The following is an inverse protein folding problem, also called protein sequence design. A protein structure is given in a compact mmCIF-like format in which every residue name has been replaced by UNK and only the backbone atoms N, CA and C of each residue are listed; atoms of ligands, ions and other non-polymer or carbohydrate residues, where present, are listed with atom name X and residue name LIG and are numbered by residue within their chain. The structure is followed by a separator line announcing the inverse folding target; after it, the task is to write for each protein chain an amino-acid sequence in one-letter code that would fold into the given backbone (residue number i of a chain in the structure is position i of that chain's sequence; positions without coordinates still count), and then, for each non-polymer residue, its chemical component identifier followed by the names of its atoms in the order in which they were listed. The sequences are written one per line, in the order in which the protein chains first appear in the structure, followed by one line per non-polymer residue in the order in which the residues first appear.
data_IF_870215841454
#
_entry.id   IF_870215841454
#
_cell.length_a   1.000
_cell.length_b   1.000
_cell.length_c   1.000
_cell.angle_alpha   90.00
_cell.angle_beta   90.00
_cell.angle_gamma   90.00
#
_symmetry.space_group_name_H-M   'P 1'
#
loop_
_entity.id
_entity.type
_entity.pdbx_description
1 polymer ?
#
# COMPACT_ATOMS: atom_id res chain seq x y z
N UNK A 1 1.99 18.11 -7.96
CA UNK A 1 2.77 18.26 -6.31
C UNK A 1 3.84 18.12 -6.33
N UNK A 2 5.15 19.39 -6.81
CA UNK A 2 6.33 18.80 -6.39
C UNK A 2 7.26 18.95 -4.93
N UNK A 3 5.93 19.66 -4.42
CA UNK A 3 7.15 19.89 -2.98
C UNK A 3 6.42 19.08 -1.74
N UNK A 4 6.85 18.44 -0.66
CA UNK A 4 6.93 17.29 0.05
C UNK A 4 5.45 17.85 1.20
N UNK A 5 5.77 19.51 1.23
CA UNK A 5 4.73 19.92 2.15
C UNK A 5 3.24 20.30 1.26
N UNK A 6 3.02 20.18 -0.12
CA UNK A 6 1.93 20.17 -0.84
C UNK A 6 1.07 18.87 -0.19
N UNK A 7 2.15 17.94 -0.73
CA UNK A 7 1.82 16.40 -0.22
C UNK A 7 0.97 16.25 0.78
N UNK A 8 1.88 16.81 1.78
CA UNK A 8 1.45 16.25 3.19
C UNK A 8 0.21 17.29 3.83
N UNK A 9 0.25 18.77 2.97
CA UNK A 9 -1.28 19.42 3.19
C UNK A 9 -2.40 18.61 2.77
N UNK A 10 -2.32 18.14 1.46
CA UNK A 10 -3.40 16.87 0.83
C UNK A 10 -3.61 16.01 1.47
N UNK A 11 -3.06 15.47 2.20
CA UNK A 11 -3.18 14.54 2.85
C UNK A 11 -3.73 15.01 4.21
N UNK A 12 -3.65 15.61 4.94
CA UNK A 12 -3.94 15.91 6.06
C UNK A 12 -5.83 16.42 5.82
N UNK A 13 -5.55 16.72 5.25
CA UNK A 13 -7.25 17.43 4.54
C UNK A 13 -8.04 16.14 4.09
N UNK A 14 -7.62 14.95 3.83
CA UNK A 14 -7.82 13.77 3.64
C UNK A 14 -8.57 13.29 4.66
N UNK A 15 -7.67 13.41 5.79
CA UNK A 15 -7.70 12.77 7.28
C UNK A 15 -8.32 13.24 8.16
N UNK A 16 -8.88 14.70 7.87
CA UNK A 16 -9.70 16.14 8.59
C UNK A 16 -10.94 16.00 8.69
N UNK A 17 -11.45 15.01 7.36
CA UNK A 17 -13.00 15.14 7.09
C UNK A 17 -13.88 14.98 8.45
N UNK A 18 -14.96 15.49 8.69
CA UNK A 18 -15.60 15.47 9.91
C UNK A 18 -16.96 14.53 9.60
N UNK A 19 -17.37 13.94 10.43
CA UNK A 19 -18.50 13.37 10.65
C UNK A 19 -18.87 11.87 9.76
N UNK A 20 -19.55 11.37 9.62
CA UNK A 20 -19.92 10.40 8.57
C UNK A 20 -19.18 10.11 7.39
N UNK A 21 -18.38 11.07 7.19
CA UNK A 21 -17.84 10.92 5.86
C UNK A 21 -16.34 10.59 6.55
N UNK A 22 -15.86 11.09 6.99
CA UNK A 22 -14.68 10.21 8.06
C UNK A 22 -14.84 8.69 8.61
N UNK A 23 -16.14 8.63 8.86
CA UNK A 23 -16.21 7.20 9.15
C UNK A 23 -16.31 6.08 7.95
N UNK A 24 -16.84 6.63 7.42
CA UNK A 24 -16.93 6.24 5.67
C UNK A 24 -15.49 5.98 5.08
N UNK A 25 -14.77 6.97 4.94
CA UNK A 25 -13.73 6.66 4.22
C UNK A 25 -13.01 5.36 5.44
N UNK A 26 -12.76 5.41 6.42
CA UNK A 26 -12.38 4.51 7.50
C UNK A 26 -12.56 3.16 7.69
N UNK A 27 -14.04 3.14 7.17
CA UNK A 27 -14.74 1.50 6.88
C UNK A 27 -13.91 0.94 5.91
N UNK A 28 -14.09 2.25 4.51
CA UNK A 28 -13.18 1.81 2.89
C UNK A 28 -11.85 1.41 3.10
N UNK A 29 -11.21 1.89 4.00
CA UNK A 29 -9.34 1.42 4.37
C UNK A 29 -9.45 0.48 5.08
N UNK A 30 -10.28 0.40 6.20
CA UNK A 30 -10.37 -0.91 6.65
C UNK A 30 -10.67 -2.18 5.86
N UNK A 31 -11.48 -2.24 5.17
CA UNK A 31 -11.59 -3.13 4.10
C UNK A 31 -10.76 -3.30 3.29
N UNK A 32 -10.05 -2.11 2.87
CA UNK A 32 -8.49 -2.40 1.52
C UNK A 32 -7.34 -2.95 2.53
N UNK A 33 -7.62 -3.03 3.94
CA UNK A 33 -6.46 -3.41 4.41
C UNK A 33 -6.44 -5.00 4.92
N UNK A 34 -7.50 -5.53 4.87
CA UNK A 34 -7.77 -6.77 4.87
C UNK A 34 -6.49 -7.88 3.60
N UNK A 35 -7.33 -7.62 2.63
CA UNK A 35 -6.37 -8.04 1.19
C UNK A 35 -5.07 -7.61 1.76
N UNK A 36 -4.46 -6.25 2.05
CA UNK A 36 -3.10 -5.69 2.02
C UNK A 36 -2.13 -6.77 2.60
N UNK A 37 -3.01 -7.04 4.23
CA UNK A 37 -2.62 -8.01 5.16
C UNK A 37 -2.42 -9.52 4.92
N UNK A 38 -3.39 -9.87 3.92
CA UNK A 38 -3.02 -11.05 3.17
C UNK A 38 -2.17 -10.83 2.50
N UNK A 39 -1.89 -10.10 1.32
CA UNK A 39 -0.46 -10.15 0.49
C UNK A 39 1.15 -9.99 1.64
N UNK A 40 0.75 -9.34 2.65
CA UNK A 40 2.36 -9.13 3.52
C UNK A 40 2.19 -10.62 3.92
N UNK A 41 1.18 -11.22 4.68
CA UNK A 41 1.38 -12.69 5.39
C UNK A 41 1.86 -13.97 4.37
N UNK A 42 1.28 -13.76 3.02
CA UNK A 42 1.31 -14.00 2.17
C UNK A 42 3.23 -14.39 1.57
N UNK A 43 3.37 -13.17 1.50
CA UNK A 43 4.95 -12.95 0.96
C UNK A 43 5.95 -13.12 2.13
N UNK A 44 5.08 -13.30 3.15
CA UNK A 44 6.52 -13.72 4.38
C UNK A 44 6.62 -14.87 4.49
N UNK A 45 5.28 -15.55 4.39
CA UNK A 45 5.48 -17.24 4.56
C UNK A 45 6.04 -17.93 2.89
N UNK A 46 5.97 -17.17 1.66
CA UNK A 46 6.74 -17.83 1.03
C UNK A 46 8.46 -17.57 0.93
N UNK A 47 8.83 -16.65 1.59
CA UNK A 47 10.52 -15.93 2.06
C UNK A 47 10.54 -16.99 3.08
N UNK A 48 10.00 -17.50 3.78
CA UNK A 48 9.89 -17.94 5.56
C UNK A 48 10.32 -16.93 6.34
N UNK A 49 9.74 -16.00 6.15
CA UNK A 49 9.74 -14.85 7.03
C UNK A 49 8.78 -14.93 8.52
N UNK A 50 9.22 -14.52 9.88
CA UNK A 50 7.77 -14.62 10.61
C UNK A 50 8.73 -13.70 11.37
N UNK A 51 8.53 -12.05 11.25
CA UNK A 51 9.06 -11.26 11.55
C UNK A 51 8.38 -11.08 13.33
N UNK A 52 9.56 -10.71 14.00
CA UNK A 52 8.76 -10.06 15.63
C UNK A 52 8.72 -8.90 15.40
N UNK A 53 9.05 -8.17 15.07
CA UNK A 53 8.94 -6.29 14.51
C UNK A 53 8.78 -6.16 13.20
N UNK A 54 7.53 -4.89 12.81
CA UNK A 54 7.18 -4.36 11.57
C UNK A 54 7.18 -2.99 11.98
N UNK A 55 7.42 -2.37 10.91
CA UNK A 55 7.36 -1.07 10.44
C UNK A 55 6.60 -1.26 9.56
N UNK A 56 5.69 -0.14 9.17
CA UNK A 56 4.52 0.32 8.45
C UNK A 56 4.90 1.61 7.58
N UNK A 57 5.41 2.24 6.87
CA UNK A 57 5.69 3.48 6.39
C UNK A 57 4.90 4.02 5.31
N UNK A 58 4.16 5.13 6.13
CA UNK A 58 2.93 5.78 5.74
C UNK A 58 1.47 5.15 5.81
N UNK A 59 2.00 4.69 7.14
CA UNK A 59 0.85 3.82 7.48
C UNK A 59 -0.64 4.25 8.20
N UNK A 60 -0.67 5.78 7.18
CA UNK A 60 -2.08 6.20 7.42
C UNK A 60 -2.86 6.34 8.40
N UNK A 61 -3.82 5.72 8.94
CA UNK A 61 -5.05 5.75 9.56
C UNK A 61 -4.62 4.72 10.95
N UNK A 62 -4.07 3.82 10.37
CA UNK A 62 -3.05 2.03 11.13
C UNK A 62 -4.01 1.28 10.53
N UNK A 63 -4.72 1.48 9.71
CA UNK A 63 -5.59 -0.06 8.87
C UNK A 63 -5.31 -1.17 8.88
N UNK A 64 -4.20 -1.39 7.96
CA UNK A 64 -3.00 -2.41 7.98
C UNK A 64 -2.22 -2.55 9.33
N UNK A 65 -1.50 -1.61 9.90
CA UNK A 65 -0.95 -2.42 11.59
C UNK A 65 -2.23 -3.37 12.55
N UNK A 66 -3.56 -2.44 12.20
CA UNK A 66 -4.45 -2.95 13.18
C UNK A 66 -4.85 -4.16 12.60
N UNK A 67 -4.82 -4.36 11.38
CA UNK A 67 -5.85 -6.01 10.33
C UNK A 67 -4.42 -6.87 10.80
N UNK A 68 -2.96 -6.47 10.48
CA UNK A 68 -2.10 -7.75 10.94
C UNK A 68 -1.97 -7.79 12.12
N UNK A 69 -2.17 -6.49 13.46
CA UNK A 69 -2.35 -7.18 14.64
C UNK A 69 -3.53 -8.03 15.37
N UNK A 70 -4.67 -8.06 14.44
CA UNK A 70 -6.07 -8.99 14.49
C UNK A 70 -5.71 -10.32 14.34
N UNK A 71 -4.75 -9.94 13.27
CA UNK A 71 -4.11 -12.21 12.39
C UNK A 71 -2.98 -12.19 13.45
N UNK A 72 -2.89 -11.43 14.42
CA UNK A 72 -1.31 -12.07 15.22
C UNK A 72 -0.77 -12.39 14.58
N UNK A 73 0.05 -11.14 13.86
CA UNK A 73 1.16 -11.30 12.80
C UNK A 73 2.06 -9.87 12.98
N UNK A 74 3.10 -10.33 12.51
CA UNK A 74 4.32 -9.06 12.92
C UNK A 74 4.97 -8.58 14.20
N UNK A 75 4.75 -9.18 15.12
CA UNK A 75 5.30 -9.57 16.34
C UNK A 75 4.76 -7.63 16.72
N UNK A 76 5.63 -6.66 16.75
CA UNK A 76 5.62 -5.16 17.50
C UNK A 76 5.54 -4.72 16.05
N UNK A 77 4.53 -4.40 16.15
CA UNK A 77 3.85 -3.18 14.85
C UNK A 77 4.18 -1.51 15.36
N UNK A 78 4.56 -0.95 14.57
CA UNK A 78 5.22 0.68 14.61
C UNK A 78 4.83 1.21 13.41
N UNK A 79 3.93 1.98 13.22
CA UNK A 79 3.96 2.94 12.36
C UNK A 79 4.49 4.34 12.21
N UNK A 80 5.01 4.73 10.68
CA UNK A 80 5.15 5.88 10.44
C UNK A 80 3.98 6.73 9.59
N UNK A 81 4.20 7.89 9.62
CA UNK A 81 2.92 8.93 8.99
C UNK A 81 3.40 10.14 9.04
N UNK A 82 2.90 11.19 7.84
CA UNK A 82 3.32 12.71 7.52
C UNK A 82 2.55 13.35 8.02
N UNK A 83 1.16 12.96 8.31
CA UNK A 83 0.21 13.61 8.80
C UNK A 83 -0.11 13.51 10.30
N UNK A 84 -0.37 14.74 10.64
CA UNK A 84 -0.62 14.61 12.28
C UNK A 84 -2.70 13.95 12.73
N UNK A 85 -3.45 14.74 11.40
CA UNK A 85 -4.44 13.58 11.82
C UNK A 85 -4.34 12.75 11.51
N UNK A 86 -3.54 11.75 10.67
CA UNK A 86 -3.62 10.07 10.53
C UNK A 86 -3.18 9.68 11.59
N UNK A 87 -1.99 9.95 12.18
CA UNK A 87 -1.20 9.99 13.29
C UNK A 87 -2.22 9.75 14.80
N UNK A 88 -3.36 10.82 14.97
CA UNK A 88 -3.97 10.74 15.56
C UNK A 88 -5.16 9.76 15.73
N UNK A 89 -5.85 9.36 14.22
CA UNK A 89 -6.61 8.21 13.98
C UNK A 89 -5.83 7.21 14.64
N UNK A 90 -4.43 6.24 14.09
CA UNK A 90 -3.78 5.79 14.03
C UNK A 90 -3.60 5.17 15.52
N UNK A 91 -3.11 6.31 16.32
CA UNK A 91 -2.78 5.83 18.01
C UNK A 91 -3.96 5.62 18.41
N UNK A 92 -5.45 5.49 18.11
CA UNK A 92 -6.88 5.12 18.66
C UNK A 92 -7.06 3.49 18.29
N UNK A 93 -6.17 3.01 17.38
CA UNK A 93 -6.32 1.64 16.90
C UNK A 93 -6.01 0.78 18.24
N UNK A 94 -6.24 -0.55 17.91
CA UNK A 94 -6.02 -1.56 19.11
C UNK A 94 -4.75 -2.26 18.55
N UNK A 95 -3.75 -3.07 19.19
CA UNK A 95 -3.15 -3.67 18.80
C UNK A 95 -1.94 -3.13 17.60
N UNK A 96 -1.61 -1.53 17.50
CA UNK A 96 -0.18 -0.73 17.11
C UNK A 96 0.20 -0.55 18.19
N UNK A 97 1.70 -1.06 18.31
CA UNK A 97 2.44 -0.49 19.51
C UNK A 97 2.92 0.53 19.45
N UNK A 98 2.91 1.38 18.61
CA UNK A 98 3.40 2.62 18.25
C UNK A 98 2.90 3.29 17.25
N UNK A 99 3.19 4.67 17.13
CA UNK A 99 2.30 5.56 15.72
C UNK A 99 3.73 7.03 16.10
N UNK A 100 4.33 7.15 15.27
CA UNK A 100 5.26 8.42 14.81
C UNK A 100 5.02 9.00 13.88
N UNK A 101 5.17 10.39 13.90
CA UNK A 101 5.31 11.82 12.45
C UNK A 101 6.65 11.47 12.32
N UNK A 102 6.95 11.09 10.83
CA UNK A 102 7.96 11.20 10.27
C UNK A 102 7.94 12.29 9.01
N UNK A 103 9.18 12.75 8.53
CA UNK A 103 9.03 13.72 7.65
C UNK A 103 9.00 13.10 6.14
N UNK A 104 8.52 11.94 5.82
CA UNK A 104 8.53 11.31 4.81
C UNK A 104 9.45 10.81 3.66
N UNK A 105 10.77 11.13 4.33
CA UNK A 105 12.07 10.92 4.17
C UNK A 105 12.97 10.03 4.86
N UNK A 106 13.44 10.34 5.91
CA UNK A 106 14.19 10.18 6.88
C UNK A 106 13.49 9.17 7.53
N UNK A 107 13.75 7.82 8.02
CA UNK A 107 13.30 6.51 8.75
C UNK A 107 14.03 6.92 10.19
N UNK A 108 13.29 7.48 11.18
CA UNK A 108 13.71 7.81 12.36
C UNK A 108 14.27 6.42 13.35
N UNK A 109 14.89 5.60 12.70
CA UNK A 109 15.14 4.16 13.79
C UNK A 109 16.73 3.88 12.38
N UNK A 110 17.54 2.99 14.20
CA UNK A 110 18.67 2.23 13.26
C UNK A 110 18.66 1.11 12.07
N UNK A 111 19.99 0.94 11.66
CA UNK A 111 19.74 0.35 10.43
C UNK A 111 19.58 -1.06 11.12
N UNK A 112 18.93 -2.00 10.43
CA UNK A 112 18.56 -3.39 10.63
C UNK A 112 17.74 -3.18 11.99
N UNK A 113 16.81 -2.33 12.42
CA UNK A 113 16.09 -1.98 13.59
C UNK A 113 15.00 -3.30 14.06
N UNK A 114 14.27 -3.30 12.41
CA UNK A 114 13.10 -3.78 12.33
C UNK A 114 13.75 -4.77 11.67
N UNK A 115 12.44 -6.02 11.82
CA UNK A 115 12.46 -7.60 11.05
C UNK A 115 12.15 -6.98 9.16
N UNK A 116 10.71 -6.50 9.63
CA UNK A 116 10.17 -6.64 8.05
C UNK A 116 9.88 -4.84 8.00
N UNK A 117 9.71 -4.48 7.08
CA UNK A 117 9.66 -2.76 6.49
C UNK A 117 8.29 -3.33 5.51
N UNK A 118 7.51 -2.33 5.15
CA UNK A 118 5.95 -2.37 5.02
C UNK A 118 5.82 -0.65 4.55
N UNK A 119 5.90 -0.66 2.76
CA UNK A 119 5.62 0.51 2.23
C UNK A 119 4.01 -0.25 1.44
N UNK A 120 3.10 0.03 1.85
CA UNK A 120 1.65 -0.43 1.35
C UNK A 120 1.16 0.60 0.31
N UNK A 121 0.83 1.31 -0.78
CA UNK A 121 0.43 2.29 -1.26
C UNK A 121 1.08 3.44 -1.21
N UNK A 122 2.31 3.40 -1.20
CA UNK A 122 3.17 5.03 -0.56
C UNK A 122 4.28 5.19 -1.98
N UNK A 123 4.80 4.03 -3.05
CA UNK A 123 6.07 4.61 -3.95
C UNK A 123 4.98 5.32 -4.90
N UNK A 124 4.50 4.96 -4.98
CA UNK A 124 3.29 5.89 -6.35
C UNK A 124 2.94 7.22 -5.52
N UNK A 125 3.13 7.99 -4.73
CA UNK A 125 2.86 8.88 -4.27
C UNK A 125 4.50 9.99 -3.68
N UNK A 126 5.43 9.31 -3.65
CA UNK A 126 6.72 9.85 -3.27
C UNK A 126 7.22 10.62 -4.54
N UNK A 127 7.71 11.35 -4.56
CA UNK A 127 8.90 12.34 -5.53
C UNK A 127 9.74 11.43 -5.95
N UNK A 128 10.82 10.49 -4.99
CA UNK A 128 11.86 9.97 -5.68
C UNK A 128 11.63 7.99 -4.13
N UNK A 129 10.74 7.45 -5.30
CA UNK A 129 10.30 5.47 -4.57
C UNK A 129 11.64 5.26 -4.38
N UNK A 130 12.82 5.19 -5.21
CA UNK A 130 13.93 4.59 -5.30
C UNK A 130 14.60 5.17 -4.16
N UNK A 131 15.08 6.07 -3.65
CA UNK A 131 15.37 6.83 -2.31
C UNK A 131 14.48 6.25 -1.25
N UNK A 132 12.74 6.57 -1.09
CA UNK A 132 12.31 6.41 0.36
C UNK A 132 12.57 4.53 0.66
N UNK A 133 12.57 3.84 -0.84
CA UNK A 133 12.56 2.41 -0.48
C UNK A 133 13.90 2.13 0.07
N UNK A 134 14.95 2.90 -0.46
CA UNK A 134 16.39 2.76 0.21
C UNK A 134 16.31 2.79 1.86
N UNK A 135 16.02 3.98 2.27
CA UNK A 135 16.01 4.44 3.70
C UNK A 135 15.30 3.30 4.02
N UNK A 136 13.86 2.34 3.77
CA UNK A 136 13.50 1.70 4.68
C UNK A 136 13.93 0.40 4.66
N UNK A 137 15.06 0.04 3.15
CA UNK A 137 15.45 -1.35 3.42
C UNK A 137 17.28 -1.08 4.45
N UNK A 138 17.80 0.14 4.63
CA UNK A 138 18.27 0.49 5.56
C UNK A 138 17.88 0.02 7.17
N UNK A 139 16.82 0.67 7.52
CA UNK A 139 16.22 0.20 8.84
C UNK A 139 15.30 -1.08 9.03
N UNK A 140 15.29 -1.93 8.21
CA UNK A 140 14.61 -3.50 7.70
C UNK A 140 15.25 -4.55 6.99
N UNK A 141 15.18 -5.43 8.10
CA UNK A 141 16.20 -6.52 7.29
C UNK A 141 15.29 -7.08 5.73
N UNK A 142 14.02 -7.14 5.88
CA UNK A 142 13.33 -7.32 4.49
C UNK A 142 12.27 -6.50 4.22
N UNK A 143 12.10 -5.77 3.22
CA UNK A 143 10.51 -5.03 3.09
C UNK A 143 9.57 -5.53 1.62
N UNK A 144 8.36 -5.32 2.33
CA UNK A 144 7.33 -5.67 1.86
C UNK A 144 6.64 -3.99 0.78
N UNK A 145 6.59 -4.06 -0.22
CA UNK A 145 6.01 -2.90 -1.70
C UNK A 145 4.63 -3.61 -1.55
N UNK A 146 3.92 -2.38 -1.49
CA UNK A 146 2.85 -2.97 -2.50
C UNK A 146 2.27 -1.72 -3.46
N UNK A 147 1.73 -1.64 -4.71
CA UNK A 147 1.55 -0.32 -5.52
C UNK A 147 0.59 -1.13 -6.51
N UNK A 148 -0.30 0.32 -7.08
CA UNK A 148 -1.19 -0.42 -7.61
C UNK A 148 -0.52 -0.26 -9.45
N UNK A 149 -0.46 -1.23 -9.86
CA UNK A 149 -0.42 -1.12 -11.09
C UNK A 149 -1.36 -0.47 -12.49
N UNK A 150 -1.05 1.06 -12.54
CA UNK A 150 -1.74 1.70 -13.18
C UNK A 150 -1.35 1.91 -14.58
N UNK A 151 -0.07 1.54 -15.50
CA UNK A 151 0.18 2.04 -16.69
C UNK A 151 -0.49 0.79 -17.58
N UNK A 152 -1.72 0.99 -17.15
CA UNK A 152 -2.56 -0.15 -18.36
C UNK A 152 -3.88 0.72 -19.06
N UNK A 153 -4.66 -0.13 -20.08
CA UNK A 153 -5.44 0.63 -21.03
C UNK A 153 -6.67 1.18 -20.44
N UNK A 154 -6.99 0.44 -18.95
CA UNK A 154 -8.27 1.25 -18.46
C UNK A 154 -8.04 2.76 -17.71
N UNK A 155 -6.69 2.66 -17.45
CA UNK A 155 -6.16 3.91 -16.37
C UNK A 155 -5.60 5.31 -16.89
N UNK A 156 -5.87 5.22 -18.84
CA UNK A 156 -5.72 5.93 -20.26
C UNK A 156 -7.38 6.90 -20.18
N UNK A 157 -7.97 6.11 -19.55
CA UNK A 157 -9.85 7.06 -19.61
C UNK A 157 -8.99 8.20 -18.94
N UNK A 158 -10.01 9.30 -19.45
CA UNK A 158 -10.15 10.74 -18.26
C UNK A 158 -10.61 10.30 -17.15
N UNK A 159 -11.56 10.33 -16.83
CA UNK A 159 -11.87 9.91 -15.52
C UNK A 159 -10.88 9.26 -14.26
N UNK A 160 -10.32 8.40 -15.09
CA UNK A 160 -9.17 7.39 -14.38
C UNK A 160 -7.79 8.13 -13.92
N UNK A 161 -7.41 9.06 -15.15
CA UNK A 161 -5.97 10.01 -15.21
C UNK A 161 -6.84 11.09 -13.92
N UNK A 162 -7.63 11.73 -13.88
CA UNK A 162 -8.17 12.76 -12.80
C UNK A 162 -8.46 12.16 -11.72
N UNK A 163 -9.24 10.38 -11.17
CA UNK A 163 -8.71 10.13 -9.99
C UNK A 163 -7.54 9.68 -9.59
N UNK A 164 -6.35 9.96 -10.05
CA UNK A 164 -5.17 9.47 -9.89
C UNK A 164 -4.56 10.97 -9.72
N UNK A 165 -4.74 11.52 -10.01
CA UNK A 165 -4.31 13.04 -9.62
C UNK A 165 -5.01 13.69 -8.72
N UNK A 166 -6.44 13.17 -8.32
CA UNK A 166 -7.36 13.42 -7.15
C UNK A 166 -6.28 12.70 -5.80
N UNK A 167 -6.01 11.40 -5.89
CA UNK A 167 -5.35 11.26 -4.75
C UNK A 167 -3.84 10.93 -5.14
N UNK A 168 -3.25 11.79 -5.46
CA UNK A 168 -2.19 12.43 -5.11
C UNK A 168 -1.20 11.57 -5.47
N UNK A 169 -1.50 10.65 -7.11
CA UNK A 169 -0.37 9.58 -7.32
C UNK A 169 0.76 10.32 -8.29
N UNK A 170 1.75 10.80 -8.44
CA UNK A 170 2.86 11.20 -8.91
C UNK A 170 3.41 9.97 -10.06
N UNK A 171 3.25 8.43 -9.88
CA UNK A 171 3.47 7.71 -10.78
C UNK A 171 2.92 6.81 -11.11
N UNK A 172 2.36 6.48 -12.27
CA UNK A 172 1.71 5.15 -12.89
C UNK A 172 2.55 3.87 -13.30
N UNK A 173 2.50 3.29 -12.18
CA UNK A 173 3.81 2.11 -12.48
C UNK A 173 3.15 0.96 -13.41
N UNK A 174 3.89 0.36 -13.76
CA UNK A 174 3.91 -1.53 -14.33
C UNK A 174 4.77 -1.94 -13.74
N UNK A 175 4.99 -3.45 -13.84
CA UNK A 175 5.57 -4.59 -12.71
C UNK A 175 6.74 -4.52 -13.07
N UNK A 176 7.20 -3.73 -14.53
CA UNK A 176 8.68 -3.08 -15.04
C UNK A 176 9.58 -2.31 -14.05
N UNK A 177 8.58 -1.48 -14.14
CA UNK A 177 8.90 -0.27 -12.98
C UNK A 177 8.94 -0.28 -11.58
N UNK A 178 7.88 -1.05 -11.00
CA UNK A 178 8.23 -1.44 -9.96
C UNK A 178 9.51 -2.32 -9.34
N UNK A 179 9.75 -3.01 -10.14
CA UNK A 179 11.47 -3.90 -9.91
C UNK A 179 11.66 -3.00 -10.49
N UNK A 180 11.80 -2.16 -11.10
CA UNK A 180 13.17 -1.06 -11.26
C UNK A 180 13.50 -0.14 -10.17
N UNK A 181 12.40 0.08 -9.22
CA UNK A 181 12.64 1.00 -8.15
C UNK A 181 13.19 0.08 -7.37
N UNK A 182 12.52 -1.04 -7.08
CA UNK A 182 13.60 -2.11 -6.06
C UNK A 182 14.69 -2.34 -6.48
N UNK A 183 15.02 -2.20 -7.75
CA UNK A 183 16.70 -2.54 -7.95
C UNK A 183 17.29 -1.33 -7.64
N UNK A 184 17.34 -0.65 -7.68
CA UNK A 184 17.19 1.09 -8.22
C UNK A 184 17.87 1.26 -6.56
N UNK A 185 16.81 0.26 -5.46
CA UNK A 185 16.87 0.89 -4.13
C UNK A 185 18.44 -0.49 -3.54
N UNK A 186 18.18 -1.04 -3.95
CA UNK A 186 19.86 -2.03 -4.43
C UNK A 186 18.94 -3.35 -3.38
N UNK A 187 17.84 -3.39 -3.82
CA UNK A 187 16.95 -5.32 -3.07
C UNK A 187 17.12 -5.90 -4.35
N UNK A 188 17.08 -6.84 -3.93
CA UNK A 188 16.59 -8.31 -5.00
C UNK A 188 14.47 -8.56 -3.94
N UNK A 189 14.00 -8.88 -5.25
CA UNK A 189 12.91 -9.52 -5.06
C UNK A 189 12.55 -11.20 -4.63
N UNK A 190 12.41 -11.30 -3.64
CA UNK A 190 12.34 -12.79 -3.12
C UNK A 190 11.29 -13.31 -3.12
N UNK A 191 10.41 -12.74 -3.57
CA UNK A 191 8.68 -13.09 -3.38
C UNK A 191 8.12 -11.89 -4.23
N UNK A 192 6.77 -12.22 -5.01
CA UNK A 192 5.87 -11.35 -5.52
C UNK A 192 4.81 -12.37 -5.54
N UNK A 193 3.46 -10.83 -5.74
CA UNK A 193 1.88 -11.97 -6.74
C UNK A 193 1.25 -10.30 -6.93
N UNK A 194 0.79 -10.62 -7.85
CA UNK A 194 -0.74 -9.32 -7.69
C UNK A 194 -1.85 -10.06 -8.17
N UNK A 195 -3.31 -9.51 -7.90
CA UNK A 195 -4.43 -9.32 -8.00
C UNK A 195 -5.05 -8.36 -7.90
N UNK A 196 -6.53 -8.30 -8.49
CA UNK A 196 -7.58 -7.44 -8.51
C UNK A 196 -8.23 -7.04 -7.34
N UNK A 197 -8.55 -5.95 -6.96
CA UNK A 197 -8.73 -5.28 -5.88
C UNK A 197 -9.92 -5.98 -5.29
N UNK A 198 -9.99 -6.57 -4.11
CA UNK A 198 -10.98 -7.50 -3.13
C UNK A 198 -12.34 -7.24 -3.82
N UNK A 199 -13.70 -8.07 -3.68
CA UNK A 199 -14.66 -7.82 -4.21
C UNK A 199 -15.42 -6.54 -3.44
N UNK A 200 -15.33 -6.47 -1.70
CA UNK A 200 -15.91 -5.94 -1.11
C UNK A 200 -15.64 -4.11 -1.17
N UNK A 201 -14.24 -4.53 -1.54
CA UNK A 201 -13.93 -3.00 -1.60
C UNK A 201 -14.31 -2.79 -3.16
N UNK A 202 -14.51 -3.19 -4.12
CA UNK A 202 -15.13 -2.89 -5.36
C UNK A 202 -16.27 -2.39 -5.03
N UNK A 203 -16.97 -2.92 -4.24
CA UNK A 203 -18.68 -3.21 -3.62
C UNK A 203 -19.10 -1.95 -2.95
N UNK A 204 -17.73 -1.40 -2.07
CA UNK A 204 -18.06 -0.25 -1.04
C UNK A 204 -18.97 0.81 -1.81
N UNK A 205 -19.17 1.46 -2.33
CA UNK A 205 -19.05 2.81 -3.09
C UNK A 205 -20.85 2.34 -4.16
N UNK A 206 -21.09 0.84 -4.03
CA UNK A 206 -22.21 1.12 -5.09
C UNK A 206 -23.31 1.33 -4.79
N UNK A 207 -23.77 2.09 -4.65
CA UNK A 207 -25.59 2.00 -4.33
C UNK A 207 -26.68 1.44 -4.76
N UNK A 208 -27.35 0.94 -4.88
CA UNK A 208 -28.25 0.38 -5.05
C UNK A 208 -28.23 -0.80 -5.30
N UNK A 209 -29.55 -1.66 -6.35
CA UNK A 209 -29.35 -2.59 -6.64
C UNK A 209 -28.59 -3.30 -7.67
N UNK A 210 -29.03 -2.36 -9.14
CA UNK A 210 -28.47 -2.11 -10.13
C UNK A 210 -26.75 -1.77 -10.00
N UNK A 211 -26.27 -0.96 -9.57
CA UNK A 211 -25.01 -0.61 -9.10
C UNK A 211 -24.24 -1.52 -8.71
N UNK A 212 -24.70 -2.38 -7.76
CA UNK A 212 -24.27 -3.90 -6.94
C UNK A 212 -24.37 -4.69 -7.66
N UNK A 213 -25.24 -4.66 -9.14
CA UNK A 213 -25.07 -5.85 -10.40
C UNK A 213 -23.99 -5.54 -10.68
N UNK A 214 -23.92 -4.22 -11.59
CA UNK A 214 -22.88 -3.76 -12.40
C UNK A 214 -21.21 -4.04 -11.57
N UNK A 215 -21.26 -3.44 -9.97
CA UNK A 215 -20.20 -3.98 -9.28
C UNK A 215 -19.34 -5.13 -9.43
N UNK A 216 -20.37 -6.07 -9.16
CA UNK A 216 -20.14 -7.48 -8.83
C UNK A 216 -20.03 -8.25 -10.55
N UNK A 217 -20.61 -7.84 -11.48
CA UNK A 217 -19.92 -8.59 -12.98
C UNK A 217 -18.74 -8.12 -13.26
N UNK A 218 -19.04 -6.83 -12.72
CA UNK A 218 -17.26 -6.07 -13.04
C UNK A 218 -15.70 -6.74 -12.63
N UNK A 219 -16.09 -7.13 -11.11
CA UNK A 219 -15.40 -7.65 -10.23
C UNK A 219 -15.44 -9.06 -10.69
N UNK A 220 -16.31 -9.46 -11.10
CA UNK A 220 -15.94 -11.22 -11.67
C UNK A 220 -15.47 -11.27 -12.81
N UNK A 221 -15.32 -10.38 -14.21
CA UNK A 221 -14.72 -10.55 -15.28
C UNK A 221 -13.08 -10.33 -14.97
N UNK A 222 -12.62 -9.42 -14.15
CA UNK A 222 -11.36 -8.83 -13.68
C UNK A 222 -10.63 -10.16 -13.08
N UNK A 223 -11.39 -10.74 -12.09
CA UNK A 223 -11.15 -12.06 -11.49
C UNK A 223 -10.93 -12.83 -12.16
N UNK A 224 -11.66 -13.73 -13.37
CA UNK A 224 -12.01 -14.54 -14.19
C UNK A 224 -10.71 -14.71 -15.12
N UNK A 225 -10.47 -13.16 -15.71
CA UNK A 225 -9.82 -13.08 -16.86
C UNK A 225 -8.13 -13.04 -16.08
N UNK A 226 -8.15 -12.44 -15.20
CA UNK A 226 -6.71 -12.39 -14.01
C UNK A 226 -6.36 -14.08 -13.59
N UNK A 227 -6.92 -14.91 -13.32
CA UNK A 227 -6.99 -16.01 -13.25
C UNK A 227 -6.61 -16.64 -14.40
N UNK A 228 -7.10 -16.93 -15.37
CA UNK A 228 -7.06 -17.27 -16.83
C UNK A 228 -5.39 -16.52 -17.23
N UNK A 229 -5.34 -15.23 -17.57
CA UNK A 229 -4.39 -14.53 -18.50
C UNK A 229 -4.42 -13.58 -17.82
N UNK A 230 -3.10 -13.62 -16.57
CA UNK A 230 -2.90 -12.53 -15.65
C UNK A 230 -1.90 -11.37 -16.28
N UNK A 231 -1.31 -11.57 -17.17
CA UNK A 231 -0.45 -10.88 -18.31
C UNK A 231 -1.57 -9.94 -18.96
N UNK A 232 -2.48 -10.36 -19.51
CA UNK A 232 -3.60 -9.45 -20.29
C UNK A 232 -4.56 -9.03 -19.26
N UNK A 233 -4.55 -9.59 -18.21
CA UNK A 233 -5.53 -8.62 -17.15
C UNK A 233 -4.99 -7.14 -16.83
N UNK A 234 -3.68 -7.43 -16.84
CA UNK A 234 -2.58 -6.38 -16.07
C UNK A 234 -2.26 -5.30 -17.41
N UNK A 235 -2.69 -5.49 -18.67
CA UNK A 235 -2.34 -4.92 -19.54
C UNK A 235 -3.86 -3.75 -19.95
N UNK A 236 -5.10 -4.81 -19.62
CA UNK A 236 -6.44 -4.22 -19.28
C UNK A 236 -6.74 -3.14 -17.99
N UNK A 237 -6.14 -3.36 -16.99
CA UNK A 237 -7.18 -3.15 -15.94
C UNK A 237 -5.77 -3.04 -14.55
N UNK A 238 -6.36 -2.32 -13.51
CA UNK A 238 -5.05 -1.91 -12.61
C UNK A 238 -5.50 -3.51 -11.25
N UNK A 239 -4.23 -4.15 -11.29
CA UNK A 239 -4.51 -4.74 -10.37
C UNK A 239 -2.98 -4.94 -9.14
N UNK A 240 -3.49 -5.21 -8.27
CA UNK A 240 -2.08 -4.65 -6.95
C UNK A 240 -1.13 -5.60 -7.28
N UNK A 241 0.12 -5.30 -7.04
CA UNK A 241 1.31 -5.70 -6.98
C UNK A 241 1.78 -5.58 -5.86
N UNK A 242 2.49 -6.66 -4.79
CA UNK A 242 2.98 -7.15 -3.72
C UNK A 242 4.14 -7.74 -4.16
N UNK A 243 5.16 -7.43 -3.54
CA UNK A 243 7.05 -8.06 -3.59
C UNK A 243 7.45 -8.04 -2.09
N UNK A 244 8.02 -8.78 -1.59
CA UNK A 244 8.88 -9.01 -0.49
C UNK A 244 10.34 -8.44 -1.46
N UNK A 245 11.20 -8.14 -0.70
CA UNK A 245 12.45 -7.91 -0.66
C UNK A 245 13.63 -7.72 0.04
N UNK A 246 14.62 -8.24 -0.31
CA UNK A 246 15.51 -8.20 1.16
C UNK A 246 17.24 -7.50 0.15
N UNK A 247 17.91 -7.18 0.98
CA UNK A 247 19.22 -6.41 0.40
C UNK A 247 20.04 -7.45 -0.61
N UNK A 248 20.51 -7.07 -1.52
CA UNK A 248 20.93 -7.94 -2.78
C UNK A 248 22.15 -8.32 -1.88
N UNK A 249 22.59 -9.16 -2.61
CA UNK A 249 23.80 -9.96 -2.15
C UNK A 249 25.13 -9.06 -2.21
N UNK A 250 26.16 -8.73 -1.26
CA UNK A 250 27.02 -7.89 -1.39
C UNK A 250 28.42 -8.68 -2.37
N UNK A 251 28.65 -8.21 -3.38
CA UNK A 251 29.69 -8.74 -4.34
C UNK A 251 30.90 -9.34 -4.13
#
# INVERSE_FOLDING_TARGET
MEDSAELQRFYEQGYSLPGPEAERFSRWRSLGAIGKAEHVIELCRRARIEPSSTLDVGCGDGALLSELARRGFGGRLVGLEITDAAVAIARQRKGIDAVERYDGQSVPAPDASYELGVLSHVLEHVPDPPQLLEEVARACQAVVIEVPLEANLSARRHTKREHAAEVGHLHSLDRADARSIVREAGLTVRAELADPLPREVQLFFAQGARARIKANARWATRATLHGMLPDLARRLFTVHYAALCTPSPSE
#
